data_IF_962335857238
#
_entry.id   IF_962335857238
#
_cell.length_a   1.000
_cell.length_b   1.000
_cell.length_c   1.000
_cell.angle_alpha   90.00
_cell.angle_beta   90.00
_cell.angle_gamma   90.00
#
_symmetry.space_group_name_H-M   'P 1'
#
loop_
_entity.id
_entity.type
_entity.pdbx_description
1 polymer ?
#
# COMPACT_ATOMS: atom_id res chain seq x y z
N UNK A 1 0.27 -13.53 4.73
CA UNK A 1 1.10 -12.70 3.82
C UNK A 1 1.48 -13.86 2.88
N UNK A 2 1.02 -13.55 1.79
CA UNK A 2 1.42 -14.69 0.01
C UNK A 2 2.83 -14.19 -0.38
N UNK A 3 2.91 -15.03 -1.17
CA UNK A 3 4.29 -14.85 -1.89
C UNK A 3 4.08 -14.08 -3.02
N UNK A 4 2.88 -13.38 -3.66
CA UNK A 4 2.27 -11.88 -4.30
C UNK A 4 2.41 -10.85 -3.29
N UNK A 5 1.80 -11.05 -2.68
CA UNK A 5 1.61 -9.62 -1.08
C UNK A 5 3.32 -9.19 -1.11
N UNK A 6 4.73 -10.26 -0.88
CA UNK A 6 5.66 -9.81 -0.59
C UNK A 6 6.10 -9.11 -1.83
N UNK A 7 6.24 -9.73 -3.32
CA UNK A 7 6.45 -8.93 -4.41
C UNK A 7 5.64 -7.82 -4.49
N UNK A 8 4.41 -7.44 -3.73
CA UNK A 8 3.66 -6.71 -4.58
C UNK A 8 4.48 -5.60 -3.47
N UNK A 9 4.31 -5.61 -1.86
CA UNK A 9 4.62 -4.97 -0.98
C UNK A 9 6.41 -4.67 -1.49
N UNK A 10 7.26 -5.24 -1.96
CA UNK A 10 8.83 -4.81 -2.51
C UNK A 10 8.23 -3.93 -3.42
N UNK A 11 7.32 -4.34 -4.52
CA UNK A 11 7.38 -3.60 -5.80
C UNK A 11 6.65 -1.77 -5.70
N UNK A 12 5.80 -1.66 -4.12
CA UNK A 12 6.06 -0.42 -3.41
C UNK A 12 7.16 0.23 -3.07
N UNK A 13 8.31 -0.28 -2.39
CA UNK A 13 9.21 0.18 -2.03
C UNK A 13 10.61 0.06 -3.36
N UNK A 14 9.76 -0.51 -4.32
CA UNK A 14 11.02 -0.32 -5.90
C UNK A 14 11.15 0.91 -6.03
N UNK A 15 12.62 1.04 -7.09
CA UNK A 15 12.44 2.31 -7.67
C UNK A 15 12.84 2.24 -9.27
N UNK A 16 12.43 2.49 -9.80
CA UNK A 16 11.31 3.03 -10.27
C UNK A 16 10.12 2.88 -9.46
N UNK A 17 9.01 3.73 -9.45
CA UNK A 17 7.66 3.37 -9.01
C UNK A 17 6.54 2.30 -10.15
N UNK A 18 5.88 1.43 -9.19
CA UNK A 18 5.32 0.14 -10.66
C UNK A 18 3.82 1.06 -10.90
N UNK A 19 3.83 1.67 -11.97
CA UNK A 19 2.59 2.07 -12.49
C UNK A 19 1.61 0.99 -12.95
N UNK A 20 1.43 0.08 -12.40
CA UNK A 20 0.18 -1.05 -12.88
C UNK A 20 -0.24 -2.30 -11.61
N UNK A 21 0.43 -1.07 -10.13
CA UNK A 21 -0.48 -2.06 -8.82
C UNK A 21 -1.73 -2.05 -9.06
N UNK A 22 -2.20 -3.12 -8.51
CA UNK A 22 -3.97 -3.13 -8.45
C UNK A 22 -4.12 -3.05 -6.86
N UNK A 23 -5.01 -1.61 -7.12
CA UNK A 23 -5.49 -0.99 -5.43
C UNK A 23 -5.96 -2.44 -4.66
N UNK A 24 -6.74 -3.67 -5.46
CA UNK A 24 -7.38 -4.32 -4.27
C UNK A 24 -5.86 -5.24 -4.28
N UNK A 25 -4.71 -5.35 -4.73
CA UNK A 25 -3.30 -6.00 -4.46
C UNK A 25 -2.99 -5.70 -2.96
N UNK A 26 -3.12 -3.95 -3.34
CA UNK A 26 -2.25 -3.18 -2.03
C UNK A 26 -3.18 -2.81 -0.83
N UNK A 27 -4.49 -3.07 -0.87
CA UNK A 27 -5.22 -2.97 0.21
C UNK A 27 -5.16 -4.78 1.19
N UNK A 28 -5.21 -5.50 0.12
CA UNK A 28 -4.58 -6.93 0.63
C UNK A 28 -3.48 -6.80 1.66
N UNK A 29 -2.15 -6.18 0.97
CA UNK A 29 -0.96 -6.14 1.54
C UNK A 29 -0.96 -5.57 2.79
N UNK A 30 -1.36 -4.37 2.88
CA UNK A 30 -1.98 -3.57 4.10
C UNK A 30 -2.58 -4.16 4.92
N UNK A 31 -4.11 -4.77 4.79
CA UNK A 31 -4.64 -5.36 5.32
C UNK A 31 -4.07 -6.73 6.34
N UNK A 32 -3.10 -7.30 5.44
CA UNK A 32 -2.26 -8.55 6.12
C UNK A 32 -1.14 -8.33 7.17
N UNK A 33 -0.33 -6.85 6.92
CA UNK A 33 -0.16 -5.97 7.70
C UNK A 33 -0.60 -5.69 8.30
N UNK A 34 -2.05 -5.74 9.14
CA UNK A 34 -2.46 -5.19 10.11
C UNK A 34 -3.14 -3.84 9.97
N UNK A 35 -2.98 -3.09 8.83
CA UNK A 35 -4.14 -2.15 8.54
C UNK A 35 -5.49 -1.88 8.54
N UNK A 36 -6.07 -0.97 8.60
CA UNK A 36 -7.31 -0.97 8.83
C UNK A 36 -7.94 0.36 7.32
N UNK A 37 -8.33 -0.18 6.80
CA UNK A 37 -8.71 0.53 5.49
C UNK A 37 -10.50 0.71 5.49
N UNK A 38 -10.76 1.86 5.60
CA UNK A 38 -12.03 2.40 5.99
C UNK A 38 -11.76 3.18 4.67
N UNK A 39 -13.38 2.45 3.84
CA UNK A 39 -14.35 2.99 2.88
C UNK A 39 -15.00 4.86 3.11
N UNK A 40 -14.45 5.19 2.40
CA UNK A 40 -14.88 6.43 2.23
C UNK A 40 -16.10 7.24 1.13
N UNK A 41 -16.89 8.08 1.02
CA UNK A 41 -17.89 8.59 -0.03
C UNK A 41 -16.91 8.97 -0.75
N UNK A 42 -17.01 8.53 -2.21
CA UNK A 42 -16.51 8.87 -3.58
C UNK A 42 -15.52 8.62 -3.98
N UNK A 43 -15.10 7.38 -4.47
CA UNK A 43 -13.91 6.24 -4.53
C UNK A 43 -12.53 6.65 -3.91
N UNK A 44 -12.41 6.89 -2.58
CA UNK A 44 -11.78 6.96 -1.82
C UNK A 44 -11.40 5.69 -0.75
N UNK A 45 -10.19 5.63 0.14
CA UNK A 45 -10.11 4.81 0.98
C UNK A 45 -9.25 5.76 1.85
N UNK A 46 -9.38 5.13 3.13
CA UNK A 46 -8.63 5.50 4.67
C UNK A 46 -7.58 4.29 4.39
N UNK A 47 -6.50 4.76 5.00
CA UNK A 47 -6.08 3.58 5.71
C UNK A 47 -4.96 3.75 7.23
N UNK A 48 -4.96 3.01 8.07
CA UNK A 48 -4.83 3.24 9.17
C UNK A 48 -3.71 2.62 9.87
N UNK A 49 -2.85 2.21 10.29
CA UNK A 49 -1.69 1.25 9.92
C UNK A 49 -0.84 2.20 11.31
N UNK A 50 -0.61 1.16 12.76
CA UNK A 50 0.78 2.00 13.32
C UNK A 50 -0.24 3.14 13.98
N UNK A 51 -1.41 4.10 14.22
CA UNK A 51 -1.46 5.26 14.44
C UNK A 51 -1.40 6.04 13.57
N UNK A 52 -0.82 5.72 11.70
CA UNK A 52 -1.15 6.68 11.47
C UNK A 52 -2.30 6.38 10.38
N UNK A 53 -3.03 7.44 10.03
CA UNK A 53 -3.87 7.42 9.13
C UNK A 53 -3.61 8.07 7.33
N UNK A 54 -3.88 7.66 6.83
CA UNK A 54 -3.11 8.39 5.10
C UNK A 54 -4.88 7.74 4.56
N UNK A 55 -4.85 8.71 3.29
CA UNK A 55 -6.43 8.95 2.62
C UNK A 55 -5.80 8.88 0.90
N UNK A 56 -6.34 7.83 0.43
CA UNK A 56 -6.18 7.48 -1.08
C UNK A 56 -6.95 7.35 -1.80
N UNK A 57 -6.96 7.71 -3.02
CA UNK A 57 -8.10 7.52 -3.82
C UNK A 57 -7.90 6.28 -4.98
N UNK A 58 -9.32 5.30 -4.58
CA UNK A 58 -9.43 4.05 -5.09
C UNK A 58 -9.45 4.22 -6.95
N UNK A 59 -8.61 4.47 -7.65
CA UNK A 59 -8.64 4.47 -9.27
C UNK A 59 -9.39 3.21 -9.71
N UNK A 60 -10.27 3.03 -11.02
CA UNK A 60 -10.87 2.02 -11.17
C UNK A 60 -10.03 0.93 -11.95
N UNK A 61 -9.11 1.43 -12.35
CA UNK A 61 -7.81 0.71 -12.98
C UNK A 61 -6.97 0.41 -12.08
N UNK A 62 -5.96 1.03 -11.80
CA UNK A 62 -4.30 1.18 -11.58
C UNK A 62 -4.21 2.29 -10.75
N UNK A 63 -3.50 2.12 -9.74
CA UNK A 63 -2.77 3.10 -8.96
C UNK A 63 -1.86 3.92 -9.32
N UNK A 64 -1.58 5.11 -9.85
CA UNK A 64 -1.29 5.85 -10.27
C UNK A 64 0.36 6.34 -9.26
N UNK A 65 1.30 6.48 -10.36
CA UNK A 65 2.61 7.09 -9.45
C UNK A 65 2.78 7.73 -8.02
N UNK A 66 1.77 8.38 -7.99
CA UNK A 66 2.02 9.59 -7.07
C UNK A 66 1.50 8.63 -5.93
N UNK A 67 0.16 8.58 -6.12
CA UNK A 67 -0.26 7.28 -4.84
C UNK A 67 0.36 6.30 -4.57
N UNK A 68 1.12 5.77 -5.62
CA UNK A 68 2.33 4.44 -4.96
C UNK A 68 3.37 5.43 -3.94
N UNK A 69 3.71 5.99 -4.09
CA UNK A 69 5.09 7.27 -3.72
C UNK A 69 4.43 7.88 -2.33
N UNK A 70 3.09 8.21 -2.00
CA UNK A 70 2.54 8.39 -0.84
C UNK A 70 2.29 6.96 -0.49
N UNK A 71 2.16 6.21 -0.96
CA UNK A 71 1.96 4.76 0.15
C UNK A 71 2.96 4.43 0.57
N UNK A 72 3.94 4.54 -0.31
CA UNK A 72 5.60 4.34 0.00
C UNK A 72 6.11 4.95 1.33
N UNK A 73 5.81 6.48 1.28
CA UNK A 73 5.83 7.38 1.99
C UNK A 73 5.04 6.94 3.47
N UNK A 74 3.97 6.73 3.69
CA UNK A 74 3.31 6.20 4.54
C UNK A 74 3.68 4.90 5.32
N UNK A 75 3.95 3.99 4.59
CA UNK A 75 4.57 2.50 5.15
C UNK A 75 5.60 2.87 5.94
N UNK A 76 6.76 3.55 4.98
CA UNK A 76 8.07 3.92 6.20
C UNK A 76 7.67 4.76 6.94
N UNK A 77 6.65 5.72 7.25
CA UNK A 77 6.54 6.48 8.35
C UNK A 77 6.08 5.45 9.37
N UNK A 78 5.40 4.90 9.07
CA UNK A 78 4.40 3.85 10.12
C UNK A 78 5.64 2.83 10.83
N UNK A 79 6.58 2.64 9.87
CA UNK A 79 8.05 1.96 10.40
C UNK A 79 7.73 0.04 9.79
N UNK A 80 7.10 -0.24 8.95
CA UNK A 80 6.98 -0.86 8.13
C UNK A 80 8.62 -1.13 7.11
N UNK A 81 8.91 -2.06 6.92
CA UNK A 81 9.94 -2.06 6.12
C UNK A 81 10.00 -3.80 5.35
N UNK A 82 9.89 -3.87 4.36
CA UNK A 82 8.96 -4.91 3.54
C UNK A 82 10.64 -5.93 3.29
N UNK A 83 12.14 -5.57 3.49
CA UNK A 83 12.93 -6.36 3.78
C UNK A 83 13.80 -6.56 4.58
N UNK A 84 13.41 -5.79 5.76
CA UNK A 84 13.50 -6.43 7.13
C UNK A 84 12.52 -7.41 7.66
N UNK A 85 11.15 -6.94 7.58
CA UNK A 85 9.94 -7.74 7.89
C UNK A 85 9.24 -8.95 6.53
N UNK A 86 9.39 -8.59 5.64
CA UNK A 86 9.32 -9.46 4.55
C UNK A 86 10.18 -9.74 3.59
N UNK A 87 11.53 -10.30 3.42
CA UNK A 87 12.12 -10.87 2.92
C UNK A 87 11.67 -11.86 2.06
N UNK A 88 12.06 -11.47 0.50
CA UNK A 88 11.78 -12.11 -0.39
C UNK A 88 11.79 -14.05 -0.82
#
# INVERSE_FOLDING_TARGET
MNHKHRKTLHALFAHPEPANLSPAEVEHVLTDLGAEISERSGAKFAVSLNGHTANFHHASHSLPKDEVRQLRSFLETAGVNPERDYPL
#
